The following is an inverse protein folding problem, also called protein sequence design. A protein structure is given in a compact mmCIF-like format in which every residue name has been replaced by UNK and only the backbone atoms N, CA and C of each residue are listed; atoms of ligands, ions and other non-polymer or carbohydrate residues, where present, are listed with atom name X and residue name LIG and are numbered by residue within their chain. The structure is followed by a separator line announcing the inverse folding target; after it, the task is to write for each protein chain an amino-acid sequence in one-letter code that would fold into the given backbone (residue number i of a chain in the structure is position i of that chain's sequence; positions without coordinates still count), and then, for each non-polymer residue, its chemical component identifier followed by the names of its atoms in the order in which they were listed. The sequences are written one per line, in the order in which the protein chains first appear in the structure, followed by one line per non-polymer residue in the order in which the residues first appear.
data_IF_649398164960
#
_entry.id   IF_649398164960
#
_cell.length_a   1.000
_cell.length_b   1.000
_cell.length_c   1.000
_cell.angle_alpha   90.00
_cell.angle_beta   90.00
_cell.angle_gamma   90.00
#
_symmetry.space_group_name_H-M   'P 1'
#
loop_
_entity.id
_entity.type
_entity.pdbx_description
1 polymer ?
#
# COMPACT_ATOMS: atom_id res chain seq x y z
N UNK A 1 -1.06 -11.03 12.76
CA UNK A 1 -0.63 -9.08 13.13
C UNK A 1 -1.96 -8.73 13.19
N UNK A 2 -2.56 -7.87 14.00
CA UNK A 2 -3.33 -6.93 14.17
C UNK A 2 -3.58 -6.22 12.89
N UNK A 3 -4.49 -5.50 12.60
CA UNK A 3 -4.77 -4.44 11.39
C UNK A 3 -5.93 -3.17 12.48
N UNK A 4 -5.00 -2.18 12.46
CA UNK A 4 -5.15 -0.83 12.49
C UNK A 4 -5.69 -0.12 11.61
N UNK A 5 -7.35 0.21 11.39
CA UNK A 5 -7.53 1.18 10.41
C UNK A 5 -6.49 2.46 10.86
N UNK A 6 -6.23 3.28 9.86
CA UNK A 6 -5.83 4.43 9.56
C UNK A 6 -6.77 5.71 9.36
N UNK A 7 -7.65 6.38 10.31
CA UNK A 7 -8.78 7.49 9.81
C UNK A 7 -8.36 8.20 9.49
N UNK A 8 -7.21 8.34 8.45
CA UNK A 8 -6.85 9.64 7.50
C UNK A 8 -6.59 9.08 6.22
N UNK A 9 -7.20 10.21 5.16
CA UNK A 9 -7.72 9.97 3.47
C UNK A 9 -8.57 10.76 3.54
N UNK A 10 -8.57 11.31 2.26
CA UNK A 10 -9.69 11.84 1.74
C UNK A 10 -10.44 10.73 0.18
N UNK A 11 -9.76 9.75 0.07
CA UNK A 11 -9.92 9.44 -1.25
C UNK A 11 -10.01 7.89 -1.62
N UNK A 12 -9.20 7.06 -0.49
CA UNK A 12 -9.03 5.89 -0.30
C UNK A 12 -9.23 5.21 0.99
N UNK A 13 -10.59 4.63 1.23
CA UNK A 13 -11.16 3.69 2.33
C UNK A 13 -10.61 2.83 1.92
N UNK A 14 -10.30 2.21 3.61
CA UNK A 14 -9.99 0.75 4.04
C UNK A 14 -8.85 0.68 4.04
N UNK A 15 -7.79 1.59 4.27
CA UNK A 15 -6.16 1.79 4.57
C UNK A 15 -6.24 1.06 5.81
N UNK A 16 -5.38 0.08 5.98
CA UNK A 16 -4.91 -0.47 7.36
C UNK A 16 -3.50 -0.44 7.27
N UNK A 17 -3.05 -0.10 8.73
CA UNK A 17 -1.64 -0.48 9.35
C UNK A 17 -1.64 -1.57 10.07
N UNK A 18 -0.50 -2.46 9.29
CA UNK A 18 -0.40 -4.10 9.85
C UNK A 18 1.40 -3.84 10.34
N UNK A 19 1.27 -3.90 11.37
CA UNK A 19 2.45 -3.64 11.91
C UNK A 19 3.20 -2.42 11.79
N UNK A 20 4.53 -2.55 11.02
CA UNK A 20 4.78 -1.40 10.57
C UNK A 20 4.87 -1.07 8.89
N UNK A 21 3.81 -1.97 8.47
CA UNK A 21 3.11 -1.82 6.95
C UNK A 21 2.53 -0.96 6.89
N UNK A 22 1.78 -0.60 5.86
CA UNK A 22 0.12 -0.05 5.55
C UNK A 22 -0.31 -0.71 4.50
N UNK A 23 -1.28 -1.51 4.40
CA UNK A 23 -1.90 -2.04 3.60
C UNK A 23 -2.94 -1.07 2.83
N UNK A 24 -2.96 -0.70 1.43
CA UNK A 24 -4.04 0.24 0.76
C UNK A 24 -4.86 -1.04 0.16
N UNK A 25 -5.96 -1.11 -0.41
CA UNK A 25 -7.18 -1.75 -1.27
C UNK A 25 -6.65 -1.53 -2.54
N UNK A 26 -6.66 -2.14 -3.35
CA UNK A 26 -6.28 -2.22 -4.81
C UNK A 26 -7.53 -1.65 -5.66
N UNK A 27 -6.81 -0.82 -6.60
CA UNK A 27 -8.20 -0.70 -7.10
C UNK A 27 -7.57 0.12 -9.15
N UNK A 28 -8.30 0.75 -9.95
CA UNK A 28 -8.04 0.93 -10.99
C UNK A 28 -6.49 1.91 -11.43
N UNK A 29 -6.24 2.99 -10.48
CA UNK A 29 -5.24 3.52 -10.41
C UNK A 29 -3.48 2.57 -9.80
N UNK A 30 -4.02 1.69 -8.89
CA UNK A 30 -3.08 1.12 -8.13
C UNK A 30 -2.19 0.47 -9.34
N UNK A 31 -2.38 0.29 -10.24
CA UNK A 31 -0.93 -0.29 -11.20
C UNK A 31 0.26 0.70 -11.34
N UNK A 32 -0.21 1.87 -11.63
CA UNK A 32 0.25 3.32 -11.96
C UNK A 32 1.16 3.79 -10.46
N UNK A 33 0.66 3.57 -9.76
CA UNK A 33 0.83 3.68 -8.38
C UNK A 33 2.43 2.90 -7.92
N UNK A 34 2.26 1.47 -8.43
CA UNK A 34 3.13 0.50 -8.41
C UNK A 34 4.13 0.85 -8.92
N UNK A 35 3.83 1.27 -10.17
CA UNK A 35 5.24 1.95 -10.93
C UNK A 35 6.05 2.80 -10.36
N UNK A 36 5.17 3.79 -9.91
CA UNK A 36 5.94 4.92 -9.88
C UNK A 36 6.64 4.68 -8.65
N UNK A 37 5.97 4.05 -7.44
CA UNK A 37 6.66 3.82 -6.05
C UNK A 37 7.76 2.79 -6.35
N UNK A 38 7.82 2.23 -7.17
CA UNK A 38 9.15 1.10 -7.61
C UNK A 38 10.30 1.79 -8.32
N UNK A 39 9.76 2.73 -9.24
CA UNK A 39 10.79 3.97 -9.91
C UNK A 39 11.16 4.70 -8.71
N UNK A 40 10.92 5.50 -7.55
CA UNK A 40 11.21 6.19 -6.43
C UNK A 40 12.07 5.30 -5.60
N UNK A 41 11.93 4.17 -5.48
CA UNK A 41 12.82 2.66 -4.62
C UNK A 41 13.82 2.95 -5.87
N UNK A 42 13.76 2.54 -7.04
CA UNK A 42 15.11 2.68 -7.24
C UNK A 42 16.14 3.43 -7.93
N UNK A 43 15.37 4.74 -7.70
CA UNK A 43 16.41 6.19 -7.21
C UNK A 43 16.69 6.30 -6.35
N UNK A 44 16.42 5.47 -4.97
CA UNK A 44 17.14 5.36 -3.78
C UNK A 44 16.84 6.96 -3.16
N UNK A 45 14.93 7.04 -3.75
CA UNK A 45 14.44 8.49 -2.92
C UNK A 45 13.90 7.90 -1.81
N UNK A 46 14.42 8.62 -0.47
CA UNK A 46 13.62 8.64 0.81
C UNK A 46 12.53 8.98 1.29
N UNK A 47 12.16 10.22 0.37
CA UNK A 47 10.62 11.03 0.54
C UNK A 47 9.50 9.83 0.27
N UNK A 48 9.74 8.77 -0.28
CA UNK A 48 8.59 7.62 -0.48
C UNK A 48 8.85 6.32 0.11
N UNK A 49 7.34 5.81 0.96
CA UNK A 49 7.45 4.57 1.05
C UNK A 49 7.53 3.36 0.52
N UNK A 50 8.50 2.76 0.66
CA UNK A 50 9.24 1.45 0.30
C UNK A 50 7.71 0.29 -0.38
N UNK A 51 7.63 -0.18 -1.87
CA UNK A 51 6.71 -0.84 -2.31
C UNK A 51 6.89 -2.09 -1.82
N UNK A 52 6.24 -2.78 -0.74
CA UNK A 52 6.37 -4.44 -0.73
C UNK A 52 4.30 -4.90 -1.36
N UNK A 53 4.74 -5.56 -2.36
CA UNK A 53 3.87 -6.21 -3.13
C UNK A 53 3.34 -7.15 -1.93
N UNK A 54 2.15 -7.43 -1.53
CA UNK A 54 1.41 -9.00 -0.75
C UNK A 54 0.83 -9.65 -2.17
N UNK A 55 2.18 -10.77 -1.65
CA UNK A 55 1.32 -11.81 -2.72
C UNK A 55 -0.19 -12.45 -1.81
N UNK A 56 -1.31 -12.31 -2.79
CA UNK A 56 -2.68 -12.67 -2.26
C UNK A 56 -2.63 -14.25 -2.48
N UNK A 57 -2.31 -14.61 -1.15
CA UNK A 57 -3.47 -15.95 -0.87
C UNK A 57 -4.95 -15.69 -1.06
N UNK A 58 -5.85 -15.78 -1.83
CA UNK A 58 -6.86 -15.30 -2.19
C UNK A 58 -7.75 -16.08 -0.61
N UNK A 59 -8.97 -14.97 -0.18
CA UNK A 59 -9.80 -15.27 0.32
C UNK A 59 -10.61 -14.23 0.91
N UNK A 60 -11.25 -14.00 -0.33
CA UNK A 60 -12.51 -12.61 0.24
C UNK A 60 -13.69 -13.65 0.46
N UNK A 61 -14.22 -13.67 1.99
CA UNK A 61 -15.58 -13.59 2.60
C UNK A 61 -16.65 -13.30 1.33
#
# INVERSE_FOLDING_TARGET
MQEIPLPGGDVTEGVVRVGDTVRCPVGDHSPLVHEVLRHLERVEFDGAPRFWASTSGGARS
#
